data_IF_047007618955
#
_entry.id   IF_047007618955
#
_cell.length_a   1.000
_cell.length_b   1.000
_cell.length_c   1.000
_cell.angle_alpha   90.00
_cell.angle_beta   90.00
_cell.angle_gamma   90.00
#
_symmetry.space_group_name_H-M   'P 1'
#
loop_
_entity.id
_entity.type
_entity.pdbx_description
1 polymer ?
#
# COMPACT_ATOMS: atom_id res chain seq x y z
N UNK A 1 13.19 -22.98 4.59
CA UNK A 1 13.97 -21.53 3.51
C UNK A 1 14.62 -21.02 4.70
N UNK A 2 16.46 -20.82 4.86
CA UNK A 2 16.87 -20.20 4.88
C UNK A 2 16.65 -18.67 5.23
N UNK A 3 16.66 -17.62 6.12
CA UNK A 3 16.69 -16.15 6.48
C UNK A 3 17.87 -15.89 6.33
N UNK A 4 18.06 -14.43 4.82
CA UNK A 4 19.01 -14.05 5.02
C UNK A 4 19.68 -12.95 6.21
N UNK A 5 20.89 -13.08 6.92
CA UNK A 5 21.26 -12.26 7.40
C UNK A 5 21.56 -10.63 6.95
N UNK A 6 20.53 -9.61 7.74
CA UNK A 6 21.30 -8.19 6.90
C UNK A 6 22.27 -7.66 7.61
N UNK A 7 23.64 -7.29 6.45
CA UNK A 7 24.75 -6.63 7.21
C UNK A 7 24.95 -4.98 6.83
N UNK A 8 25.61 -4.50 7.50
CA UNK A 8 25.83 -2.94 7.24
C UNK A 8 24.90 -2.06 7.60
N UNK A 9 24.26 -2.27 8.51
CA UNK A 9 23.31 -1.39 9.04
C UNK A 9 23.22 0.01 9.34
N UNK A 10 24.16 0.72 9.48
CA UNK A 10 24.64 1.98 9.25
C UNK A 10 24.49 2.63 7.74
N UNK A 11 25.03 1.58 6.57
CA UNK A 11 24.91 1.91 5.74
C UNK A 11 23.57 2.08 5.05
N UNK A 12 22.49 0.76 5.45
CA UNK A 12 21.46 1.08 4.88
C UNK A 12 20.34 1.99 6.04
N UNK A 13 20.77 2.28 7.03
CA UNK A 13 20.03 3.12 8.04
C UNK A 13 20.48 4.65 6.85
N UNK A 14 21.79 5.12 6.40
CA UNK A 14 21.90 6.14 5.47
C UNK A 14 20.81 6.41 3.94
N UNK A 15 20.64 4.84 3.25
CA UNK A 15 20.27 4.74 2.36
C UNK A 15 18.74 4.80 2.39
N UNK A 16 18.31 4.71 3.95
CA UNK A 16 16.59 5.34 3.81
C UNK A 16 16.43 6.75 3.93
N UNK A 17 17.80 7.69 4.56
CA UNK A 17 17.44 8.49 4.62
C UNK A 17 17.73 9.22 2.94
N UNK A 18 19.03 9.11 2.30
CA UNK A 18 18.77 8.93 1.07
C UNK A 18 17.89 9.31 0.10
N UNK A 19 16.43 7.73 0.36
CA UNK A 19 15.60 7.46 -0.24
C UNK A 19 14.46 8.54 0.64
N UNK A 20 14.23 8.74 1.53
CA UNK A 20 13.71 9.63 1.87
C UNK A 20 13.73 11.31 1.29
N UNK A 21 14.86 11.77 1.73
CA UNK A 21 15.00 13.27 0.72
C UNK A 21 15.04 12.70 -0.68
N UNK A 22 15.31 11.77 -1.55
CA UNK A 22 14.65 12.00 -2.81
C UNK A 22 13.60 11.90 -3.14
N UNK A 23 12.55 11.13 -2.29
CA UNK A 23 11.13 11.68 -2.54
C UNK A 23 10.37 12.65 -1.56
N UNK A 24 11.13 13.59 -0.69
CA UNK A 24 10.24 14.46 -0.74
C UNK A 24 9.20 15.53 -1.76
N UNK A 25 9.92 16.13 -2.69
CA UNK A 25 9.38 16.84 -3.45
C UNK A 25 8.49 16.00 -4.94
N UNK A 26 7.44 16.62 -4.57
CA UNK A 26 6.25 15.96 -5.04
C UNK A 26 6.46 16.26 -6.36
N UNK A 27 5.94 14.91 -7.07
CA UNK A 27 6.37 14.97 -8.45
C UNK A 27 4.63 15.55 -9.23
N UNK A 28 4.29 16.33 -9.50
CA UNK A 28 3.19 17.09 -10.27
C UNK A 28 2.95 16.64 -11.73
N UNK A 29 4.13 16.33 -12.22
CA UNK A 29 4.44 15.46 -13.83
C UNK A 29 3.29 14.04 -13.60
N UNK A 30 3.49 13.38 -12.86
CA UNK A 30 2.81 12.35 -12.53
C UNK A 30 1.28 12.70 -12.00
N UNK A 31 0.89 13.19 -11.21
CA UNK A 31 -0.16 13.56 -10.42
C UNK A 31 -1.05 14.05 -12.00
N UNK A 32 -0.50 15.16 -12.75
CA UNK A 32 -1.07 15.40 -13.47
C UNK A 32 -1.75 14.58 -14.88
N UNK A 33 -0.84 13.59 -14.96
CA UNK A 33 -0.84 12.76 -15.99
C UNK A 33 -1.54 11.48 -15.74
N UNK A 34 -1.58 11.10 -14.65
CA UNK A 34 -2.39 9.74 -13.85
C UNK A 34 -3.40 10.02 -13.04
N UNK A 35 -3.31 11.52 -12.73
CA UNK A 35 -4.12 11.47 -11.32
C UNK A 35 -3.98 10.92 -10.18
N UNK A 36 -2.80 10.33 -10.13
CA UNK A 36 -2.53 9.97 -9.08
C UNK A 36 -0.78 9.35 -9.05
N UNK A 37 -0.32 9.88 -7.61
CA UNK A 37 1.12 9.15 -7.16
C UNK A 37 1.18 8.77 -5.59
N UNK A 38 2.07 7.51 -5.63
CA UNK A 38 2.54 7.13 -4.83
C UNK A 38 4.48 6.91 -4.28
N UNK A 39 4.35 6.86 -3.26
CA UNK A 39 5.82 6.85 -3.05
C UNK A 39 6.44 5.49 -1.99
N UNK A 40 6.15 4.10 -2.69
CA UNK A 40 6.51 2.91 -1.97
C UNK A 40 7.84 3.51 -1.19
N UNK A 41 7.83 2.22 -0.45
CA UNK A 41 9.64 1.67 0.31
C UNK A 41 10.08 1.10 -0.58
N UNK A 42 11.11 2.09 -1.56
CA UNK A 42 12.11 0.81 -2.33
C UNK A 42 13.93 1.74 -1.61
N UNK A 43 14.24 0.55 -0.32
CA UNK A 43 15.15 0.55 0.38
C UNK A 43 15.34 -0.74 0.31
N UNK A 44 16.53 -0.88 -0.49
CA UNK A 44 17.45 -2.55 -0.41
C UNK A 44 17.87 -2.68 1.25
N UNK A 45 18.02 -3.69 1.45
CA UNK A 45 17.41 -4.93 0.69
C UNK A 45 15.95 -5.42 0.89
N UNK A 46 15.07 -4.29 1.65
CA UNK A 46 13.52 -5.23 2.13
C UNK A 46 12.79 -4.66 0.85
N UNK A 47 13.07 -4.12 -0.16
CA UNK A 47 12.02 -3.97 -1.87
C UNK A 47 12.73 -5.03 -2.70
N UNK A 48 13.90 -5.68 -2.17
CA UNK A 48 14.55 -6.83 -3.03
C UNK A 48 13.60 -8.22 -3.69
N UNK A 49 13.82 -8.71 -4.95
CA UNK A 49 13.43 -10.51 -5.15
C UNK A 49 14.41 -11.25 -4.58
N UNK A 50 13.92 -12.16 -3.75
CA UNK A 50 15.35 -12.84 -3.38
C UNK A 50 15.84 -14.29 -4.36
N UNK A 51 16.72 -13.79 -5.01
CA UNK A 51 17.32 -15.28 -6.35
C UNK A 51 17.54 -16.10 -5.88
N UNK A 52 17.87 -16.24 -4.88
CA UNK A 52 18.92 -17.44 -3.93
C UNK A 52 17.89 -18.16 -2.89
N UNK A 53 16.79 -18.49 -3.03
CA UNK A 53 15.83 -19.03 -2.39
C UNK A 53 16.22 -18.48 -1.00
N UNK A 54 16.26 -17.46 -0.62
CA UNK A 54 16.90 -17.35 0.74
C UNK A 54 15.49 -15.91 1.17
N UNK A 55 15.03 -15.94 2.44
CA UNK A 55 14.25 -14.98 2.87
C UNK A 55 14.44 -13.58 3.46
N UNK A 56 14.24 -12.49 2.47
CA UNK A 56 14.73 -11.46 3.16
C UNK A 56 13.94 -11.07 4.53
N UNK A 57 14.57 -10.81 5.98
CA UNK A 57 13.85 -10.58 6.91
C UNK A 57 12.97 -9.05 6.87
N UNK A 58 11.88 -9.13 7.77
CA UNK A 58 10.95 -7.56 7.20
C UNK A 58 11.81 -6.90 8.08
N UNK A 59 11.80 -5.37 7.88
CA UNK A 59 12.49 -4.29 8.85
C UNK A 59 12.01 -4.48 10.25
N UNK A 60 12.65 -4.58 11.04
CA UNK A 60 13.00 -4.62 12.43
C UNK A 60 13.27 -3.59 13.39
N UNK A 61 12.70 -2.56 14.89
CA UNK A 61 13.02 -1.78 15.27
C UNK A 61 13.57 -0.78 15.19
N UNK A 62 14.72 -0.28 15.05
CA UNK A 62 15.08 1.08 14.57
C UNK A 62 15.32 1.01 13.11
N UNK A 63 15.19 0.13 12.23
CA UNK A 63 15.24 0.03 10.81
C UNK A 63 13.49 0.44 10.23
N UNK A 64 12.85 -0.35 11.23
CA UNK A 64 11.04 -0.36 10.39
C UNK A 64 10.59 1.54 11.04
N UNK A 65 11.16 1.71 12.39
CA UNK A 65 10.78 3.29 13.08
C UNK A 65 11.30 4.14 11.72
N UNK A 66 12.99 4.42 10.91
CA UNK A 66 13.13 4.80 10.24
C UNK A 66 12.50 5.08 8.93
N UNK A 67 11.63 3.74 8.51
CA UNK A 67 10.78 3.84 6.92
C UNK A 67 9.58 4.63 7.56
N UNK A 68 9.12 4.35 8.73
CA UNK A 68 8.02 5.07 9.23
C UNK A 68 8.18 6.42 9.27
N UNK A 69 9.27 6.94 9.99
CA UNK A 69 9.11 8.60 9.78
C UNK A 69 9.32 9.02 8.88
N UNK A 70 10.56 8.18 7.96
CA UNK A 70 10.36 8.64 6.44
C UNK A 70 9.24 9.28 5.79
N UNK A 71 7.86 7.49 5.68
CA UNK A 71 6.78 7.86 5.12
C UNK A 71 6.29 8.91 5.71
N UNK A 72 5.69 9.29 7.36
CA UNK A 72 5.59 10.78 7.83
C UNK A 72 6.02 12.00 7.09
N UNK A 73 7.66 11.48 6.67
CA UNK A 73 8.39 13.01 6.48
C UNK A 73 8.00 13.27 4.93
N UNK A 74 7.51 12.49 4.13
CA UNK A 74 7.38 12.25 2.84
C UNK A 74 5.88 13.27 2.73
N UNK A 75 5.12 12.31 3.78
CA UNK A 75 3.96 12.85 3.39
C UNK A 75 3.59 14.28 3.84
N UNK A 76 4.48 14.64 4.97
CA UNK A 76 3.95 16.54 5.36
C UNK A 76 4.78 17.02 3.98
N UNK A 77 5.93 16.60 3.26
CA UNK A 77 6.54 17.38 2.62
C UNK A 77 5.69 17.57 1.66
N UNK A 78 4.67 16.55 0.93
CA UNK A 78 3.72 16.56 -0.18
C UNK A 78 2.57 17.27 0.43
N UNK A 79 1.92 17.03 1.32
CA UNK A 79 0.85 17.75 2.42
C UNK A 79 1.21 19.40 1.66
N UNK A 80 2.33 19.86 1.90
CA UNK A 80 2.81 21.20 2.21
C UNK A 80 2.70 21.93 0.86
N UNK A 81 3.05 21.06 -0.15
CA UNK A 81 3.49 21.17 -1.85
C UNK A 81 2.10 21.32 -2.01
N UNK A 82 1.19 20.42 -2.08
CA UNK A 82 -0.30 19.90 -2.26
C UNK A 82 -1.37 21.24 -1.60
N UNK A 83 -0.76 21.63 -0.37
CA UNK A 83 -1.99 23.06 0.07
C UNK A 83 -1.70 24.65 -1.04
N UNK A 84 -0.47 24.31 -1.30
CA UNK A 84 -0.08 25.30 -2.13
C UNK A 84 -0.71 25.31 -3.24
N UNK A 85 -1.20 24.66 -4.24
CA UNK A 85 -1.86 24.00 -5.41
C UNK A 85 -3.04 24.50 -5.37
N UNK A 86 -3.73 24.67 -3.73
CA UNK A 86 -5.12 24.68 -3.89
C UNK A 86 -5.94 23.87 -4.22
N UNK A 87 -5.98 22.90 -4.69
CA UNK A 87 -6.64 21.90 -5.43
C UNK A 87 -6.81 20.70 -4.34
N UNK A 88 -8.21 19.86 -4.50
CA UNK A 88 -8.82 18.93 -3.76
C UNK A 88 -7.80 17.86 -4.19
N UNK A 89 -8.00 17.09 -2.80
CA UNK A 89 -6.83 15.84 -3.28
C UNK A 89 -6.89 14.88 -1.90
N UNK A 90 -6.65 13.74 -2.62
CA UNK A 90 -6.54 12.42 -1.30
C UNK A 90 -5.33 12.53 -1.21
N UNK A 91 -5.00 12.46 0.18
CA UNK A 91 -3.10 11.87 0.43
C UNK A 91 -3.32 11.18 1.83
N UNK A 92 -2.56 10.00 2.05
CA UNK A 92 -3.01 9.16 3.41
C UNK A 92 -1.77 8.11 3.17
N UNK A 93 -1.27 8.03 4.11
CA UNK A 93 0.06 6.79 4.48
C UNK A 93 -0.85 5.62 5.13
N UNK A 94 -0.38 4.46 4.04
CA UNK A 94 -1.08 2.88 3.51
C UNK A 94 -0.17 2.25 4.80
N UNK A 95 -0.23 1.43 5.56
CA UNK A 95 0.87 1.01 6.44
C UNK A 95 0.51 -0.41 6.84
N UNK A 96 1.31 -1.51 5.58
CA UNK A 96 0.70 -2.74 6.25
C UNK A 96 1.37 -3.58 7.25
N UNK A 97 0.46 -4.07 8.14
CA UNK A 97 1.18 -4.70 9.12
C UNK A 97 1.88 -5.83 8.76
N UNK A 98 1.59 -6.93 8.38
CA UNK A 98 1.99 -7.89 7.61
C UNK A 98 3.03 -8.34 6.52
N UNK A 99 3.41 -6.74 5.58
CA UNK A 99 3.88 -6.98 4.44
C UNK A 99 4.19 -5.20 4.31
N UNK A 100 5.51 -5.50 5.45
CA UNK A 100 5.46 -3.84 5.71
C UNK A 100 6.29 -3.05 4.89
N UNK A 101 6.54 -3.53 3.99
CA UNK A 101 7.44 -3.23 2.62
C UNK A 101 6.53 -3.15 1.34
N UNK A 102 4.97 -3.24 1.64
CA UNK A 102 4.27 -2.60 0.61
C UNK A 102 3.79 -1.05 1.22
N UNK A 103 4.17 -0.65 2.38
CA UNK A 103 3.63 0.49 2.64
C UNK A 103 4.20 1.63 1.78
N UNK A 104 3.43 2.62 2.25
CA UNK A 104 3.21 3.89 0.58
C UNK A 104 3.05 4.65 1.46
N UNK A 105 3.12 5.81 0.96
CA UNK A 105 2.43 7.57 0.67
C UNK A 105 1.72 7.34 -0.69
N UNK A 106 0.20 7.62 -0.30
CA UNK A 106 -0.94 7.40 -1.75
C UNK A 106 -1.58 9.05 -1.77
N UNK A 107 -1.02 9.61 -3.19
CA UNK A 107 -1.93 10.75 -3.66
C UNK A 107 -2.39 10.83 -4.82
N UNK A 108 -3.93 11.67 -4.83
CA UNK A 108 -4.64 11.26 -6.01
C UNK A 108 -5.33 12.38 -5.52
N UNK A 109 -6.19 12.67 -6.69
CA UNK A 109 -6.65 13.79 -7.55
C UNK A 109 -8.16 13.72 -8.19
N UNK A 110 -9.07 14.20 -8.58
CA UNK A 110 -10.24 14.03 -9.75
C UNK A 110 -10.46 12.89 -9.62
N UNK A 111 -11.15 11.84 -10.00
CA UNK A 111 -11.69 10.76 -10.50
C UNK A 111 -10.81 9.73 -9.60
N UNK A 112 -10.08 9.75 -9.21
CA UNK A 112 -8.96 8.88 -8.88
C UNK A 112 -8.85 9.26 -7.18
N UNK A 113 -9.19 10.25 -6.58
CA UNK A 113 -9.50 10.90 -5.20
C UNK A 113 -10.86 10.28 -5.33
N UNK A 114 -12.36 10.47 -5.68
CA UNK A 114 -12.98 9.97 -5.45
C UNK A 114 -13.15 8.36 -5.12
N UNK A 115 -12.39 7.40 -5.73
CA UNK A 115 -11.98 6.05 -6.40
C UNK A 115 -11.73 5.72 -4.72
N UNK A 116 -10.67 6.57 -4.34
CA UNK A 116 -10.21 5.85 -2.82
C UNK A 116 -10.72 6.35 -1.54
N UNK A 117 -11.83 7.58 -1.74
CA UNK A 117 -12.35 7.77 -0.78
C UNK A 117 -13.54 7.22 -0.40
N UNK A 118 -14.58 6.59 -1.64
CA UNK A 118 -15.57 5.43 -1.86
C UNK A 118 -15.04 4.16 -1.20
N UNK A 119 -13.35 4.30 -1.33
CA UNK A 119 -13.26 2.59 -0.68
C UNK A 119 -13.10 2.87 0.96
N UNK A 120 -13.10 3.86 1.33
CA UNK A 120 -13.37 4.37 3.18
C UNK A 120 -14.48 4.40 3.13
N UNK A 121 -15.13 4.82 2.50
CA UNK A 121 -16.85 4.71 3.01
C UNK A 121 -17.19 3.73 3.66
N UNK A 122 -18.02 4.42 5.29
CA UNK A 122 -18.35 3.40 6.32
C UNK A 122 -17.38 2.50 6.74
N UNK A 123 -16.00 2.58 6.83
CA UNK A 123 -14.80 1.90 7.45
C UNK A 123 -14.72 3.58 8.56
N UNK A 124 -15.36 2.73 10.26
CA UNK A 124 -14.92 3.41 11.32
C UNK A 124 -13.62 3.94 11.68
N UNK A 125 -13.19 5.15 11.79
CA UNK A 125 -11.92 5.36 12.39
C UNK A 125 -11.70 4.25 13.82
N UNK A 126 -10.56 3.61 13.33
CA UNK A 126 -10.07 3.07 14.29
C UNK A 126 -8.71 3.56 15.00
N UNK A 127 -8.59 3.43 16.43
CA UNK A 127 -6.80 3.71 17.05
C UNK A 127 -6.20 2.47 16.37
N UNK A 128 -5.14 3.38 15.89
CA UNK A 128 -3.55 2.47 15.48
C UNK A 128 -3.28 1.63 16.66
N UNK A 129 -2.98 0.24 16.93
CA UNK A 129 -3.10 -0.26 18.15
C UNK A 129 -1.60 -0.51 18.69
N UNK A 130 -1.21 -0.16 19.84
CA UNK A 130 -0.26 0.48 20.37
C UNK A 130 1.06 -0.35 20.49
N UNK A 131 0.33 -1.73 20.06
CA UNK A 131 1.57 -3.32 19.81
C UNK A 131 1.82 -3.00 18.59
N UNK A 132 1.14 -2.27 17.26
CA UNK A 132 1.52 -2.83 15.85
C UNK A 132 2.68 -1.77 15.95
N UNK A 133 3.00 -0.53 15.90
CA UNK A 133 3.63 0.58 15.90
C UNK A 133 4.56 0.91 16.68
N UNK A 134 4.56 0.32 17.87
CA UNK A 134 5.25 0.86 19.45
C UNK A 134 6.27 2.05 19.56
N UNK A 135 7.17 1.84 19.10
CA UNK A 135 8.19 2.50 18.94
C UNK A 135 7.65 4.07 18.06
N UNK A 136 6.62 3.86 17.30
CA UNK A 136 6.61 5.15 16.50
C UNK A 136 5.46 5.77 17.08
N UNK A 137 4.80 5.54 18.13
CA UNK A 137 3.46 6.03 18.38
C UNK A 137 3.07 7.30 18.35
N UNK A 138 4.22 8.18 18.88
CA UNK A 138 3.95 9.38 19.06
C UNK A 138 3.65 10.54 17.82
N UNK A 139 4.71 9.40 16.80
CA UNK A 139 4.40 10.15 14.95
C UNK A 139 2.91 9.91 14.57
N UNK A 140 2.56 8.44 14.85
CA UNK A 140 1.25 8.04 14.36
C UNK A 140 0.31 8.74 15.12
N UNK A 141 -0.01 9.21 16.12
CA UNK A 141 -0.93 10.47 16.76
C UNK A 141 -1.82 11.08 16.15
N UNK A 142 -0.76 12.17 15.04
CA UNK A 142 -0.64 13.02 14.26
C UNK A 142 -1.96 12.56 13.66
N UNK A 143 -2.70 11.81 12.62
CA UNK A 143 -2.96 10.72 11.95
C UNK A 143 -4.54 10.05 12.33
N UNK A 144 -5.50 10.58 11.79
CA UNK A 144 -6.62 9.59 12.06
C UNK A 144 -6.61 8.57 11.35
N UNK A 145 -6.65 6.92 11.57
CA UNK A 145 -6.58 6.16 11.09
C UNK A 145 -7.76 5.25 10.91
N UNK A 146 -8.11 4.64 9.85
CA UNK A 146 -8.93 3.62 9.72
C UNK A 146 -8.32 1.98 8.75
N UNK A 147 -8.73 1.08 9.62
CA UNK A 147 -8.44 -0.41 9.55
C UNK A 147 -9.02 -0.98 8.46
N UNK A 148 -8.56 -1.72 7.14
CA UNK A 148 -9.15 -2.66 6.04
C UNK A 148 -8.11 -3.97 6.40
N UNK A 149 -8.48 -4.90 5.57
CA UNK A 149 -8.50 -5.82 5.75
C UNK A 149 -7.51 -6.07 4.17
N UNK A 150 -6.18 -6.25 4.32
CA UNK A 150 -4.81 -7.02 3.40
C UNK A 150 -5.08 -8.23 2.92
N UNK A 151 -5.69 -8.07 1.85
CA UNK A 151 -6.47 -9.08 0.69
C UNK A 151 -5.77 -9.65 -0.76
N UNK A 152 -5.20 -10.77 -0.61
CA UNK A 152 -4.59 -11.21 -2.40
C UNK A 152 -6.09 -11.56 -2.67
N UNK A 153 -6.89 -10.97 -3.37
CA UNK A 153 -8.18 -10.87 -4.18
C UNK A 153 -7.68 -11.32 -5.71
N UNK A 154 -8.15 -12.98 -6.24
CA UNK A 154 -7.92 -13.48 -7.35
C UNK A 154 -9.55 -13.64 -8.30
N UNK A 155 -9.83 -13.47 -9.00
CA UNK A 155 -11.13 -13.47 -10.32
C UNK A 155 -10.98 -14.80 -10.98
N UNK A 156 -12.29 -15.41 -11.04
CA UNK A 156 -12.18 -16.35 -12.27
C UNK A 156 -11.71 -16.38 -13.46
N UNK A 157 -11.80 -15.24 -14.27
CA UNK A 157 -11.12 -14.21 -15.35
C UNK A 157 -9.95 -14.48 -15.03
N UNK A 158 -8.50 -14.64 -14.24
CA UNK A 158 -7.73 -14.19 -13.79
C UNK A 158 -6.64 -15.68 -14.24
N UNK A 159 -7.54 -16.67 -14.89
CA UNK A 159 -7.13 -17.64 -15.41
C UNK A 159 -7.28 -17.69 -17.16
N UNK A 160 -6.67 -16.96 -18.29
CA UNK A 160 -6.73 -16.79 -19.57
C UNK A 160 -7.05 -18.03 -20.05
N UNK A 161 -7.58 -17.61 -21.24
CA UNK A 161 -7.57 -18.68 -21.98
C UNK A 161 -6.44 -19.70 -22.39
N UNK A 162 -6.27 -20.90 -22.40
CA UNK A 162 -5.11 -22.25 -23.18
C UNK A 162 -4.86 -20.92 -24.26
N UNK A 163 -5.33 -20.59 -25.13
CA UNK A 163 -4.57 -19.94 -26.90
C UNK A 163 -3.87 -18.98 -25.94
N UNK A 164 -3.72 -17.79 -24.74
CA UNK A 164 -3.49 -16.97 -24.47
C UNK A 164 -1.87 -17.13 -24.00
N UNK A 165 -1.63 -18.39 -23.61
CA UNK A 165 -0.64 -18.84 -23.22
C UNK A 165 0.46 -19.59 -24.10
N UNK A 166 1.65 -19.30 -24.02
CA UNK A 166 2.94 -19.81 -24.63
C UNK A 166 3.26 -21.47 -25.45
N UNK A 167 2.38 -22.16 -24.24
CA UNK A 167 2.13 -23.63 -24.04
C UNK A 167 0.86 -24.17 -23.40
N UNK A 168 0.38 -25.33 -23.80
CA UNK A 168 -0.46 -25.56 -23.23
C UNK A 168 -0.20 -26.68 -21.59
N UNK A 169 0.98 -26.81 -21.62
CA UNK A 169 1.94 -27.58 -20.58
C UNK A 169 1.70 -25.79 -19.44
N UNK A 170 2.07 -24.73 -19.66
CA UNK A 170 2.07 -23.36 -19.02
C UNK A 170 0.52 -23.50 -18.60
N UNK A 171 -0.40 -23.74 -19.68
CA UNK A 171 -2.13 -23.22 -18.94
C UNK A 171 -2.11 -24.26 -17.92
N UNK A 172 -1.59 -25.55 -17.95
CA UNK A 172 -1.76 -26.29 -17.05
C UNK A 172 -1.62 -26.55 -15.62
N UNK A 173 -0.45 -26.03 -15.50
CA UNK A 173 1.02 -25.72 -14.49
C UNK A 173 0.06 -24.77 -13.63
N UNK A 174 -0.68 -23.16 -14.61
CA UNK A 174 -1.48 -22.04 -14.24
C UNK A 174 -2.35 -22.44 -13.50
N UNK A 175 -3.41 -23.39 -14.12
CA UNK A 175 -4.53 -24.10 -13.81
C UNK A 175 -4.47 -25.17 -12.41
N UNK A 176 -3.56 -25.79 -12.53
CA UNK A 176 -3.28 -27.10 -11.46
C UNK A 176 -2.91 -25.83 -10.54
N UNK A 177 -2.28 -24.36 -10.52
CA UNK A 177 -2.25 -23.89 -9.18
C UNK A 177 -2.89 -22.82 -8.92
N UNK A 178 -3.51 -22.66 -9.06
CA UNK A 178 -5.41 -21.95 -9.14
C UNK A 178 -5.84 -22.67 -8.42
N UNK A 179 -6.27 -23.40 -8.92
CA UNK A 179 -7.30 -24.36 -8.22
C UNK A 179 -6.69 -25.52 -7.05
N UNK A 180 -5.19 -25.15 -6.81
CA UNK A 180 -4.21 -25.43 -5.33
C UNK A 180 -4.78 -24.20 -4.29
N UNK A 181 -4.70 -23.05 -4.99
CA UNK A 181 -4.86 -21.53 -4.00
C UNK A 181 -6.17 -21.88 -3.42
N UNK A 182 -7.14 -22.16 -4.47
CA UNK A 182 -8.85 -22.02 -4.47
C UNK A 182 -9.03 -22.94 -2.92
N UNK A 183 -8.64 -23.86 -2.28
CA UNK A 183 -8.72 -25.09 -1.95
C UNK A 183 -7.91 -24.57 -0.31
N UNK A 184 -7.53 -23.02 -0.12
CA UNK A 184 -7.12 -22.54 1.21
C UNK A 184 -8.98 -21.50 1.20
N UNK A 185 -8.58 -21.64 2.86
CA UNK A 185 -9.32 -20.95 3.47
C UNK A 185 -9.73 -18.93 2.68
N UNK A 186 -10.39 -18.95 2.47
CA UNK A 186 -11.02 -17.48 1.43
C UNK A 186 -12.25 -17.10 1.36
N UNK A 187 -12.65 -15.96 1.27
CA UNK A 187 -13.93 -15.01 1.06
C UNK A 187 -14.04 -15.05 0.07
N UNK A 188 -15.56 -15.21 -1.01
CA UNK A 188 -15.93 -15.45 -2.59
C UNK A 188 -17.02 -14.03 -2.15
N UNK A 189 -16.61 -13.08 -3.38
CA UNK A 189 -18.02 -11.83 -3.13
C UNK A 189 -17.94 -12.06 -4.84
N UNK A 190 -19.00 -11.92 -4.89
CA UNK A 190 -19.70 -11.90 -6.53
C UNK A 190 -19.42 -10.38 -7.02
N UNK A 191 -19.07 -9.67 -7.85
CA UNK A 191 -18.48 -8.51 -8.20
C UNK A 191 -19.68 -8.55 -9.47
N UNK A 192 -20.78 -8.05 -9.80
CA UNK A 192 -21.45 -7.70 -11.05
C UNK A 192 -20.64 -6.29 -12.03
N UNK A 193 -20.74 -6.23 -13.52
CA UNK A 193 -20.62 -5.43 -14.27
C UNK A 193 -21.91 -4.74 -14.63
N UNK A 194 -21.31 -3.46 -15.00
CA UNK A 194 -22.92 -2.46 -15.59
C UNK A 194 -23.87 -3.39 -16.66
N UNK A 195 -23.19 -4.52 -17.05
CA UNK A 195 -24.12 -5.16 -18.50
C UNK A 195 -24.87 -6.85 -17.65
N UNK A 196 -24.67 -6.79 -16.05
CA UNK A 196 -25.29 -7.85 -15.62
C UNK A 196 -24.45 -9.26 -15.85
N UNK A 197 -23.05 -9.42 -16.12
CA UNK A 197 -22.15 -10.36 -15.83
C UNK A 197 -21.68 -10.41 -14.30
N UNK A 198 -21.86 -11.54 -14.10
CA UNK A 198 -20.78 -11.72 -12.78
C UNK A 198 -19.77 -12.02 -12.84
N UNK A 199 -18.44 -11.22 -11.86
CA UNK A 199 -17.40 -12.32 -12.08
C UNK A 199 -16.89 -12.28 -10.48
N UNK A 200 -16.81 -13.82 -10.21
CA UNK A 200 -16.09 -13.93 -8.49
C UNK A 200 -15.23 -14.15 -8.05
N UNK A 201 -14.98 -13.09 -7.17
CA UNK A 201 -13.75 -12.91 -6.83
C UNK A 201 -13.41 -13.52 -5.35
N UNK A 202 -12.13 -14.08 -5.28
CA UNK A 202 -11.97 -14.81 -4.05
C UNK A 202 -10.10 -14.42 -3.24
N UNK A 203 -10.81 -13.90 -2.47
CA UNK A 203 -9.78 -12.90 -1.58
C UNK A 203 -9.32 -13.38 -0.01
N UNK A 204 -8.17 -13.76 0.22
CA UNK A 204 -7.22 -14.41 0.93
C UNK A 204 -6.52 -13.05 1.67
N UNK A 205 -6.51 -13.22 2.84
CA UNK A 205 -6.51 -12.77 4.11
C UNK A 205 -4.99 -12.67 4.28
N UNK A 206 -4.11 -11.56 4.42
CA UNK A 206 -2.97 -11.36 4.65
C UNK A 206 -2.23 -10.57 5.27
N UNK A 207 -3.19 -9.72 6.09
CA UNK A 207 -2.97 -8.88 7.38
C UNK A 207 -3.93 -7.76 7.45
N UNK A 208 -3.67 -6.65 8.06
CA UNK A 208 -4.55 -5.53 8.05
C UNK A 208 -3.58 -4.77 7.53
N UNK A 209 -3.72 -3.57 6.61
CA UNK A 209 -3.70 -2.17 6.25
C UNK A 209 -4.42 -0.87 7.42
N UNK A 210 -3.13 -0.21 7.44
CA UNK A 210 -3.65 0.87 8.07
C UNK A 210 -3.39 2.24 7.65
N UNK A 211 -4.91 2.40 7.02
CA UNK A 211 -4.64 3.99 6.43
C UNK A 211 -5.47 5.24 7.26
N UNK A 212 -3.93 6.31 7.09
CA UNK A 212 -4.05 7.44 7.81
C UNK A 212 -3.81 8.97 6.97
N UNK A 213 -4.59 9.75 7.66
CA UNK A 213 -4.57 10.77 6.93
C UNK A 213 -4.40 11.80 8.48
N UNK A 214 -3.65 12.83 8.01
CA UNK A 214 -4.67 14.22 8.96
C UNK A 214 -5.85 14.70 8.26
N UNK A 215 -6.87 15.60 8.97
CA UNK A 215 -7.81 15.94 8.73
C UNK A 215 -7.17 16.93 7.65
N UNK A 216 -8.30 17.60 6.31
CA UNK A 216 -7.80 18.31 5.49
C UNK A 216 -7.64 20.04 5.89
N UNK A 217 -6.63 20.51 5.87
CA UNK A 217 -6.47 22.19 6.23
C UNK A 217 -7.41 23.06 5.11
N UNK A 218 -8.37 23.35 6.08
CA UNK A 218 -9.57 24.44 4.82
C UNK A 218 -10.80 23.91 4.93
N UNK A 219 -11.27 23.82 5.98
CA UNK A 219 -13.12 24.14 6.28
C UNK A 219 -13.50 25.60 5.59
N UNK A 220 -12.80 26.19 4.65
CA UNK A 220 -13.45 27.78 4.22
C UNK A 220 -15.00 27.03 4.20
N UNK A 221 -15.61 27.56 5.14
CA UNK A 221 -16.94 27.55 5.55
C UNK A 221 -17.29 28.27 6.64
N UNK A 222 -17.20 29.43 6.95
CA UNK A 222 -18.08 30.64 5.88
C UNK A 222 -18.58 31.77 6.64
N UNK A 223 -17.88 32.91 6.69
CA UNK A 223 -18.34 34.28 7.55
C UNK A 223 -19.85 34.41 6.60
N UNK A 224 -21.12 33.95 7.46
CA UNK A 224 -22.19 35.10 7.32
C UNK A 224 -22.40 35.45 8.72
#
# INVERSE_FOLDING_TARGET
MKMRKIRGMKRRHKSIEKWIVDNMPFRYDLLETYKEDHCDIVVHPWCDLSMTGSIIPPAKGKTKLLMIQGLTRIYFAWKEQLEVSQQDYYLKIWLFNARFDLSRVVCAVGESKDFYEKQLEGVKDEYLPTNTFSNAHSLMSNFSWQRKDDNDCYSNNDLASPEDYSSIDDYLKQENWFNKLLKKPHTTTLLGDAKGNFTEAHCFHRGDIWIGGTEQGIKSQGIK
#
